data_IF_389212122315
#
_entry.id   IF_389212122315
#
_cell.length_a   1.000
_cell.length_b   1.000
_cell.length_c   1.000
_cell.angle_alpha   90.00
_cell.angle_beta   90.00
_cell.angle_gamma   90.00
#
_symmetry.space_group_name_H-M   'P 1'
#
loop_
_entity.id
_entity.type
_entity.pdbx_description
1 polymer ?
#
# COMPACT_ATOMS: atom_id res chain seq x y z
N UNK A 1 -16.50 -17.77 -15.47
CA UNK A 1 -16.21 -17.46 -13.43
C UNK A 1 -15.04 -17.98 -13.31
N UNK A 2 -13.87 -17.34 -13.01
CA UNK A 2 -12.51 -17.93 -11.92
C UNK A 2 -12.40 -18.64 -10.81
N UNK A 3 -12.50 -18.96 -10.38
CA UNK A 3 -12.33 -19.95 -8.99
C UNK A 3 -10.50 -19.08 -8.12
N UNK A 4 -11.25 -18.40 -7.04
CA UNK A 4 -10.31 -17.57 -6.60
C UNK A 4 -10.33 -17.80 -5.11
N UNK A 5 -8.90 -17.64 -4.28
CA UNK A 5 -8.58 -17.53 -2.71
C UNK A 5 -9.29 -16.47 -2.07
N UNK A 6 -9.54 -15.17 -2.53
CA UNK A 6 -10.18 -14.10 -2.37
C UNK A 6 -11.00 -13.47 -3.51
N UNK A 7 -11.77 -11.90 -2.71
CA UNK A 7 -12.36 -11.07 -3.55
C UNK A 7 -13.46 -12.35 -4.20
N UNK A 8 -13.94 -12.95 -3.75
CA UNK A 8 -15.21 -13.88 -4.08
C UNK A 8 -16.27 -13.91 -4.65
N UNK A 9 -16.75 -12.41 -4.10
CA UNK A 9 -17.89 -11.41 -4.73
C UNK A 9 -17.87 -10.49 -5.52
N UNK A 10 -15.92 -10.79 -6.26
CA UNK A 10 -16.20 -10.33 -7.33
C UNK A 10 -16.09 -11.29 -8.41
N UNK A 11 -17.07 -10.98 -9.69
CA UNK A 11 -17.21 -11.90 -10.93
C UNK A 11 -15.58 -11.80 -11.54
N UNK A 12 -14.79 -13.05 -11.59
CA UNK A 12 -13.75 -12.48 -12.64
C UNK A 12 -14.07 -13.97 -13.67
N UNK A 13 -13.68 -13.37 -15.04
CA UNK A 13 -13.72 -14.10 -15.77
C UNK A 13 -12.35 -13.50 -16.75
N UNK A 14 -12.51 -14.74 -18.06
CA UNK A 14 -11.81 -14.12 -19.45
C UNK A 14 -13.16 -14.01 -20.19
N UNK A 15 -12.48 -12.83 -21.04
CA UNK A 15 -14.26 -12.34 -22.38
C UNK A 15 -12.70 -12.77 -23.58
N UNK A 16 -14.06 -13.46 -24.54
CA UNK A 16 -13.83 -13.50 -25.70
C UNK A 16 -14.45 -12.26 -26.55
N UNK A 17 -13.67 -11.72 -27.26
CA UNK A 17 -14.41 -10.50 -27.80
C UNK A 17 -14.41 -10.85 -29.12
N UNK A 18 -15.49 -10.96 -30.15
CA UNK A 18 -15.87 -11.57 -31.23
C UNK A 18 -16.71 -10.44 -32.01
N UNK A 19 -16.67 -9.53 -32.99
CA UNK A 19 -17.48 -8.28 -33.79
C UNK A 19 -18.24 -7.87 -32.81
N UNK A 20 -16.88 -7.34 -31.52
CA UNK A 20 -17.66 -6.23 -30.63
C UNK A 20 -17.44 -4.99 -31.16
N UNK A 21 -18.33 -4.14 -30.99
CA UNK A 21 -18.76 -2.66 -31.59
C UNK A 21 -17.43 -1.72 -29.90
N UNK A 22 -16.99 -0.88 -30.64
CA UNK A 22 -16.46 0.06 -29.40
C UNK A 22 -16.25 1.15 -30.11
N UNK A 23 -15.74 2.06 -29.04
CA UNK A 23 -15.47 3.38 -29.42
C UNK A 23 -13.57 3.34 -29.25
N UNK A 24 -13.27 3.99 -29.92
CA UNK A 24 -11.83 4.18 -30.01
C UNK A 24 -11.23 5.05 -28.79
N UNK A 25 -10.66 4.95 -27.67
CA UNK A 25 -10.45 5.82 -26.79
C UNK A 25 -8.54 5.89 -27.37
N UNK A 26 -8.09 7.59 -27.05
CA UNK A 26 -6.78 7.49 -28.12
C UNK A 26 -6.50 7.47 -29.32
N UNK A 27 -5.35 6.99 -29.81
CA UNK A 27 -5.13 6.50 -30.77
C UNK A 27 -4.68 5.32 -31.11
N UNK A 28 -4.97 4.71 -32.68
CA UNK A 28 -4.87 3.12 -32.64
C UNK A 28 -3.43 2.79 -32.61
N UNK A 29 -3.36 1.70 -31.74
CA UNK A 29 -1.81 1.02 -31.85
C UNK A 29 -1.17 1.71 -30.68
N UNK A 30 -2.33 2.92 -30.01
CA UNK A 30 -1.34 3.04 -28.61
C UNK A 30 -1.93 3.39 -27.52
N UNK A 31 -2.87 1.93 -27.41
CA UNK A 31 -3.71 1.93 -26.16
C UNK A 31 -2.90 1.73 -24.47
N UNK A 32 -1.79 1.27 -24.86
CA UNK A 32 -0.52 0.95 -23.59
C UNK A 32 -0.78 2.41 -23.28
N UNK A 33 0.08 3.23 -24.16
CA UNK A 33 0.27 4.43 -23.41
C UNK A 33 -1.16 5.13 -23.12
N UNK A 34 -2.25 4.94 -23.47
CA UNK A 34 -3.20 5.62 -23.20
C UNK A 34 -4.07 5.42 -21.62
N UNK A 35 -3.56 3.76 -21.51
CA UNK A 35 -4.16 3.52 -20.03
C UNK A 35 -3.09 3.70 -19.05
N UNK A 36 -1.67 3.58 -19.48
CA UNK A 36 -0.31 4.17 -18.50
C UNK A 36 -0.85 5.22 -17.41
N UNK A 37 -1.37 6.01 -17.84
CA UNK A 37 -1.74 7.17 -16.20
C UNK A 37 -2.90 6.88 -15.18
N UNK A 38 -3.58 5.78 -15.86
CA UNK A 38 -4.37 4.86 -15.47
C UNK A 38 -3.92 3.75 -14.17
N UNK A 39 -3.14 3.52 -14.61
CA UNK A 39 -2.35 2.43 -13.39
C UNK A 39 -1.48 2.74 -12.36
N UNK A 40 -1.16 4.43 -12.61
CA UNK A 40 -0.70 5.17 -11.21
C UNK A 40 -1.79 5.21 -9.96
N UNK A 41 -3.20 5.75 -10.73
CA UNK A 41 -4.55 5.67 -10.01
C UNK A 41 -4.57 4.52 -9.21
N UNK A 42 -4.95 3.23 -9.83
CA UNK A 42 -4.85 1.93 -9.81
C UNK A 42 -4.32 1.30 -8.42
N UNK A 43 -3.10 1.96 -8.63
CA UNK A 43 -1.88 1.30 -7.22
C UNK A 43 -2.28 1.89 -6.15
N UNK A 44 -2.45 3.37 -6.30
CA UNK A 44 -3.28 4.40 -4.90
C UNK A 44 -3.75 3.79 -4.37
N UNK A 45 -4.92 3.55 -4.91
CA UNK A 45 -6.34 2.49 -4.63
C UNK A 45 -5.72 1.53 -3.84
N UNK A 46 -4.80 0.31 -4.77
CA UNK A 46 -4.46 -0.47 -4.38
C UNK A 46 -3.57 -0.82 -2.66
N UNK A 47 -2.97 -0.10 -2.63
CA UNK A 47 -1.93 0.00 -1.13
C UNK A 47 -2.76 0.85 -0.39
N UNK A 48 -3.89 1.61 -0.63
CA UNK A 48 -4.24 2.47 0.49
C UNK A 48 -5.90 1.61 1.14
N UNK A 49 -6.31 0.44 -0.24
CA UNK A 49 -7.31 -0.51 0.30
C UNK A 49 -6.74 -1.58 1.21
N UNK A 50 -5.32 -1.84 0.78
CA UNK A 50 -4.19 -2.43 1.14
C UNK A 50 -4.12 -2.16 3.57
N UNK A 51 -3.72 -1.09 3.40
CA UNK A 51 -3.70 -0.27 4.53
C UNK A 51 -5.02 -0.48 5.40
N UNK A 52 -6.60 -0.24 4.38
CA UNK A 52 -7.86 -0.31 5.48
C UNK A 52 -8.26 -1.40 5.75
N UNK A 53 -7.43 -2.47 4.99
CA UNK A 53 -7.85 -3.95 5.32
C UNK A 53 -7.30 -4.67 6.63
N UNK A 54 -5.59 -4.31 6.33
CA UNK A 54 -5.12 -3.68 7.84
C UNK A 54 -5.39 -3.45 9.07
N UNK A 55 -5.82 -2.15 8.63
CA UNK A 55 -6.44 -0.86 9.87
C UNK A 55 -7.40 -1.96 10.59
N UNK A 56 -7.82 -2.19 9.51
CA UNK A 56 -9.05 -3.19 10.24
C UNK A 56 -9.50 -4.74 10.75
N UNK A 57 -8.46 -5.02 10.34
CA UNK A 57 -7.27 -6.16 11.04
C UNK A 57 -6.88 -6.20 12.74
N UNK A 58 -6.49 -4.94 12.48
CA UNK A 58 -5.44 -4.38 13.62
C UNK A 58 -7.15 -3.74 14.95
N UNK A 59 -7.85 -3.43 14.59
CA UNK A 59 -8.75 -2.75 15.41
C UNK A 59 -9.79 -4.33 16.01
N UNK A 60 -10.22 -5.46 15.21
CA UNK A 60 -10.50 -6.52 15.67
C UNK A 60 -9.47 -7.10 16.42
N UNK A 61 -8.29 -7.33 16.37
CA UNK A 61 -7.63 -8.30 17.11
C UNK A 61 -7.33 -7.31 18.29
N UNK A 62 -7.39 -5.73 19.06
CA UNK A 62 -7.47 -4.72 19.73
C UNK A 62 -8.51 -5.44 20.31
N UNK A 63 -9.73 -5.34 19.76
CA UNK A 63 -10.81 -5.92 20.60
C UNK A 63 -11.12 -6.84 21.45
N UNK A 64 -10.69 -7.81 20.28
CA UNK A 64 -10.26 -9.31 20.57
C UNK A 64 -9.65 -9.54 22.09
N UNK A 65 -8.38 -8.98 22.08
CA UNK A 65 -7.49 -9.41 23.11
C UNK A 65 -8.29 -8.01 24.46
N UNK A 66 -8.78 -7.15 24.08
CA UNK A 66 -9.96 -6.64 25.35
C UNK A 66 -10.65 -7.55 26.12
N UNK A 67 -11.29 -8.17 25.27
CA UNK A 67 -12.80 -9.32 25.69
C UNK A 67 -12.08 -10.38 26.12
N UNK A 68 -10.94 -11.14 25.27
CA UNK A 68 -10.30 -12.12 25.61
C UNK A 68 -9.67 -12.43 26.87
N UNK A 69 -10.22 -13.36 27.76
CA UNK A 69 -9.25 -13.93 29.36
C UNK A 69 -8.07 -15.16 28.98
N UNK A 70 -6.98 -15.12 29.65
CA UNK A 70 -6.45 -16.17 29.73
C UNK A 70 -5.33 -16.02 30.72
N UNK A 71 -5.12 -17.40 31.26
CA UNK A 71 -4.34 -17.45 32.49
C UNK A 71 -5.01 -15.80 33.85
N UNK A 72 -6.19 -16.10 33.64
CA UNK A 72 -6.14 -15.12 34.78
C UNK A 72 -6.59 -13.65 34.31
N UNK A 73 -6.13 -13.11 33.10
CA UNK A 73 -6.02 -11.96 32.62
C UNK A 73 -6.12 -11.58 31.55
N UNK A 74 -6.90 -10.38 30.95
CA UNK A 74 -7.57 -10.12 29.34
C UNK A 74 -6.07 -10.11 29.09
N UNK A 75 -6.27 -10.94 27.41
CA UNK A 75 -5.13 -10.53 26.65
C UNK A 75 -4.10 -8.93 26.88
N UNK A 76 -5.02 -8.06 26.82
CA UNK A 76 -4.43 -6.81 26.49
C UNK A 76 -3.38 -6.10 27.56
N UNK A 77 -3.71 -7.18 28.68
CA UNK A 77 -3.04 -6.80 29.93
C UNK A 77 -1.54 -7.44 29.94
N UNK A 78 -1.98 -8.48 28.60
CA UNK A 78 -0.28 -9.57 28.55
C UNK A 78 0.68 -9.00 28.29
N UNK A 79 1.86 -8.52 28.65
CA UNK A 79 2.96 -7.50 28.37
C UNK A 79 3.56 -8.42 26.94
N UNK A 80 4.20 -9.64 26.86
CA UNK A 80 4.38 -10.14 25.26
C UNK A 80 2.87 -9.65 24.37
N UNK A 81 2.24 -10.03 24.69
CA UNK A 81 0.60 -9.53 23.66
C UNK A 81 0.93 -8.07 23.02
N UNK A 82 0.55 -7.41 24.25
CA UNK A 82 0.33 -5.71 24.31
C UNK A 82 1.55 -5.27 23.25
N UNK A 83 3.09 -5.90 23.65
CA UNK A 83 4.36 -5.56 22.90
C UNK A 83 3.87 -6.13 21.08
N UNK A 84 2.90 -7.01 20.71
CA UNK A 84 2.93 -7.90 19.63
C UNK A 84 2.29 -6.67 18.96
N UNK A 85 1.01 -6.04 19.60
CA UNK A 85 -0.09 -5.17 18.55
C UNK A 85 0.77 -3.96 18.70
N UNK A 86 1.66 -3.61 19.64
CA UNK A 86 2.14 -2.08 19.43
C UNK A 86 2.96 -2.38 18.46
N UNK A 87 3.98 -3.14 18.19
CA UNK A 87 4.74 -3.37 17.11
C UNK A 87 3.87 -4.03 15.47
N UNK A 88 2.55 -4.33 15.62
CA UNK A 88 1.77 -4.34 14.25
C UNK A 88 1.20 -2.76 14.03
N UNK A 89 1.04 -1.83 15.19
CA UNK A 89 0.27 -0.50 15.41
C UNK A 89 1.80 0.49 14.23
N UNK A 90 3.07 0.17 15.00
CA UNK A 90 3.84 0.71 14.41
C UNK A 90 4.55 0.87 12.92
N UNK A 91 4.42 -0.70 12.63
CA UNK A 91 4.21 -0.82 11.04
C UNK A 91 3.12 -0.33 10.30
N UNK A 92 2.11 -0.76 10.86
CA UNK A 92 0.93 0.47 9.83
C UNK A 92 0.96 1.66 9.84
N UNK A 93 1.52 2.30 11.18
CA UNK A 93 1.27 3.78 11.19
C UNK A 93 2.77 4.11 9.99
N UNK A 94 3.50 3.35 10.08
CA UNK A 94 4.80 3.97 9.03
C UNK A 94 4.50 3.41 7.67
N UNK A 95 3.69 2.45 7.26
CA UNK A 95 3.18 2.38 6.29
C UNK A 95 2.08 3.23 5.68
N UNK A 96 1.34 3.81 6.42
CA UNK A 96 0.40 5.15 6.66
C UNK A 96 1.29 5.85 5.71
N UNK A 97 2.29 6.79 6.28
CA UNK A 97 2.70 7.63 6.16
C UNK A 97 3.40 7.81 5.05
N UNK A 98 4.08 7.05 4.39
CA UNK A 98 4.41 6.67 2.77
C UNK A 98 2.95 6.33 1.93
N UNK A 99 2.06 5.74 2.36
CA UNK A 99 0.52 5.91 1.84
C UNK A 99 0.67 7.17 1.66
N UNK A 100 -0.29 7.72 2.56
CA UNK A 100 -0.59 9.65 2.56
C UNK A 100 -0.16 10.46 1.91
N UNK A 101 1.88 10.08 2.24
CA UNK A 101 2.45 11.09 1.35
C UNK A 101 2.58 10.85 -0.29
N UNK A 102 2.55 9.82 -0.54
CA UNK A 102 2.04 9.56 -2.07
C UNK A 102 0.85 10.22 -2.80
N UNK A 103 0.02 9.98 -1.66
CA UNK A 103 -1.25 10.65 -1.99
C UNK A 103 -1.48 12.07 -2.65
N UNK A 104 -0.73 12.53 -1.47
CA UNK A 104 -0.33 14.00 -1.40
C UNK A 104 -0.09 14.57 -2.68
N UNK A 105 1.61 13.90 -3.24
CA UNK A 105 2.24 13.88 -4.49
C UNK A 105 1.67 13.57 -5.89
N UNK A 106 0.47 12.80 -5.80
CA UNK A 106 -0.86 13.06 -6.51
C UNK A 106 -1.32 13.95 -6.70
N UNK A 107 -2.23 14.50 -5.67
CA UNK A 107 -2.59 15.99 -6.00
C UNK A 107 -1.77 16.93 -6.09
N UNK A 108 -0.63 17.71 -6.25
CA UNK A 108 0.28 17.72 -6.55
C UNK A 108 0.79 17.75 -8.46
N UNK A 109 0.24 16.36 -8.81
CA UNK A 109 1.00 16.26 -9.99
C UNK A 109 -0.22 16.13 -10.72
N UNK A 110 -1.68 16.43 -10.41
CA UNK A 110 -2.88 16.07 -10.86
C UNK A 110 -3.34 17.75 -11.26
N UNK A 111 -3.55 18.38 -9.93
CA UNK A 111 -4.29 19.47 -9.93
C UNK A 111 -2.96 20.79 -10.01
N UNK A 112 -1.98 20.36 -10.13
CA UNK A 112 -0.35 21.23 -10.70
C UNK A 112 -0.83 22.59 -9.40
N UNK A 113 -1.24 22.38 -8.07
CA UNK A 113 -1.13 22.95 -6.90
C UNK A 113 0.18 22.98 -5.97
N UNK A 114 0.55 24.45 -5.72
CA UNK A 114 2.25 24.16 -4.93
C UNK A 114 1.87 23.87 -3.52
N UNK A 115 2.55 22.87 -3.41
CA UNK A 115 2.71 22.82 -2.42
C UNK A 115 2.78 23.97 -0.97
N UNK A 116 2.11 23.58 0.19
CA UNK A 116 2.25 24.68 1.17
C UNK A 116 3.56 24.77 1.57
N UNK A 117 4.07 26.37 2.27
CA UNK A 117 5.68 25.79 2.87
C UNK A 117 4.87 25.29 4.51
N UNK A 118 4.54 24.66 4.62
CA UNK A 118 4.28 23.59 5.71
C UNK A 118 4.56 21.88 5.25
N UNK A 119 4.11 22.05 3.84
CA UNK A 119 4.79 20.82 3.42
C UNK A 119 6.29 20.69 2.49
N UNK A 120 6.96 21.03 3.32
CA UNK A 120 8.12 21.50 2.47
C UNK A 120 8.90 20.51 1.63
N UNK A 121 8.77 19.31 2.48
CA UNK A 121 9.08 18.14 1.89
C UNK A 121 8.47 17.76 0.77
N UNK A 122 7.02 17.97 0.41
CA UNK A 122 6.34 17.76 -0.95
C UNK A 122 7.09 18.60 -1.71
N UNK A 123 7.73 18.14 -3.57
CA UNK A 123 8.04 18.75 -4.51
C UNK A 123 6.84 19.90 -5.05
N UNK A 124 7.76 21.01 -5.91
CA UNK A 124 6.74 21.95 -6.73
C UNK A 124 6.29 20.98 -7.47
N UNK A 125 5.29 21.51 -8.04
CA UNK A 125 4.56 21.24 -9.24
C UNK A 125 5.52 21.02 -10.52
N UNK A 126 5.19 20.05 -11.44
CA UNK A 126 6.77 19.47 -12.76
C UNK A 126 7.43 18.79 -12.55
N UNK A 127 8.43 18.31 -13.21
CA UNK A 127 8.93 17.40 -13.60
C UNK A 127 9.99 16.49 -12.24
N UNK A 128 10.05 17.07 -11.12
CA UNK A 128 10.44 16.64 -9.76
C UNK A 128 9.51 15.83 -8.83
N UNK A 129 7.94 16.90 -8.96
CA UNK A 129 6.87 16.25 -8.71
C UNK A 129 6.50 14.65 -9.60
N UNK A 130 6.52 14.74 -10.78
CA UNK A 130 6.52 13.77 -11.58
C UNK A 130 7.29 12.43 -10.96
N UNK A 131 8.30 12.92 -10.93
CA UNK A 131 9.85 11.64 -10.74
C UNK A 131 9.47 11.07 -9.29
N UNK A 132 9.31 11.87 -8.42
CA UNK A 132 9.24 11.79 -7.47
C UNK A 132 7.98 10.15 -7.29
N UNK A 133 6.61 10.93 -7.53
CA UNK A 133 4.92 10.13 -7.60
C UNK A 133 5.48 8.81 -8.26
N UNK A 134 5.87 9.18 -9.22
CA UNK A 134 5.98 8.08 -9.84
C UNK A 134 6.86 6.45 -9.64
N UNK A 135 8.35 6.58 -8.87
CA UNK A 135 8.95 6.24 -8.26
C UNK A 135 8.52 5.78 -6.84
N UNK A 136 8.06 6.69 -5.88
CA UNK A 136 6.80 5.71 -4.72
C UNK A 136 5.43 5.51 -4.87
N UNK A 137 5.13 5.92 -6.18
CA UNK A 137 3.54 4.77 -6.38
C UNK A 137 3.96 3.13 -6.81
N UNK A 138 5.21 3.22 -7.20
CA UNK A 138 5.90 1.85 -7.51
C UNK A 138 6.26 0.83 -6.32
N UNK A 139 6.72 2.01 -5.40
CA UNK A 139 7.46 1.64 -4.04
C UNK A 139 6.32 0.83 -3.34
N UNK A 140 5.47 2.52 -3.24
CA UNK A 140 4.36 2.27 -2.24
C UNK A 140 3.57 0.88 -2.67
N UNK A 141 3.29 0.47 -3.86
CA UNK A 141 2.17 -0.55 -4.21
C UNK A 141 3.05 -1.72 -3.82
N UNK A 142 4.41 -2.13 -3.96
CA UNK A 142 5.03 -3.13 -4.08
C UNK A 142 5.51 -3.75 -2.36
N UNK A 143 5.83 -2.86 -1.66
CA UNK A 143 5.87 -2.70 0.53
C UNK A 143 4.98 -2.79 1.09
N UNK A 144 3.72 -1.62 0.52
CA UNK A 144 2.72 -1.76 1.50
C UNK A 144 2.03 -3.16 1.14
N UNK A 145 0.95 -3.13 0.19
CA UNK A 145 0.37 -4.66 -0.32
C UNK A 145 1.35 -5.89 0.57
N UNK A 146 2.33 -6.15 1.03
CA UNK A 146 3.21 -6.87 1.28
C UNK A 146 3.15 -6.98 2.95
N UNK A 147 3.60 -5.96 3.06
CA UNK A 147 3.43 -5.45 4.72
C UNK A 147 2.12 -5.46 5.47
N UNK A 148 1.04 -5.50 4.38
CA UNK A 148 -0.36 -5.05 5.05
C UNK A 148 -0.66 -6.55 5.14
N UNK A 149 -0.27 -7.60 4.02
CA UNK A 149 -0.42 -9.32 4.09
C UNK A 149 0.19 -9.79 4.95
N UNK A 150 1.51 -9.34 5.66
CA UNK A 150 1.98 -10.25 6.47
C UNK A 150 1.66 -9.55 7.94
N UNK A 151 0.98 -8.37 8.38
CA UNK A 151 0.15 -8.03 9.49
C UNK A 151 -1.26 -7.81 9.86
N UNK A 152 -1.81 -8.10 8.61
CA UNK A 152 -2.95 -9.30 8.75
C UNK A 152 -3.11 -10.46 9.03
N UNK A 153 -1.82 -11.20 8.65
CA UNK A 153 -1.64 -12.40 9.05
C UNK A 153 -1.00 -12.37 10.64
N UNK A 154 -0.40 -11.74 11.05
CA UNK A 154 0.40 -11.64 12.22
C UNK A 154 -1.53 -11.04 13.30
N UNK A 155 -2.20 -10.23 12.98
CA UNK A 155 -3.12 -10.49 13.73
C UNK A 155 -4.26 -11.26 13.86
N UNK A 156 -3.73 -12.16 12.32
CA UNK A 156 -4.62 -13.30 12.47
C UNK A 156 -4.13 -14.74 13.80
N UNK A 157 -2.82 -14.41 13.38
CA UNK A 157 -2.42 -15.50 14.73
C UNK A 157 -2.51 -15.27 16.38
N UNK A 158 -2.48 -13.67 16.27
CA UNK A 158 -2.71 -13.07 17.52
C UNK A 158 -4.11 -13.54 19.01
N UNK A 159 -4.76 -13.45 17.90
CA UNK A 159 -6.11 -14.74 17.97
C UNK A 159 -6.31 -15.67 18.74
N UNK A 160 -5.18 -16.27 17.68
CA UNK A 160 -4.91 -17.93 18.11
C UNK A 160 -6.15 -18.84 17.17
N UNK A 161 -6.48 -19.74 17.27
CA UNK A 161 -7.34 -20.71 16.76
C UNK A 161 -8.40 -19.90 16.33
N UNK A 162 -9.36 -18.73 16.76
CA UNK A 162 -10.42 -17.99 16.47
C UNK A 162 -9.75 -17.10 15.15
N UNK A 163 -8.88 -16.75 15.48
CA UNK A 163 -9.13 -15.90 14.35
C UNK A 163 -8.29 -16.57 12.82
N UNK A 164 -8.46 -18.36 12.80
CA UNK A 164 -8.36 -19.02 11.66
C UNK A 164 -9.76 -19.31 11.37
N UNK A 165 -10.59 -19.24 12.29
CA UNK A 165 -12.12 -19.49 11.51
C UNK A 165 -12.32 -18.73 10.46
N UNK A 166 -13.66 -19.17 9.80
CA UNK A 166 -14.05 -18.14 8.72
C UNK A 166 -15.49 -18.25 8.58
N UNK A 167 -16.26 -17.59 9.21
CA UNK A 167 -17.46 -17.67 10.32
C UNK A 167 -18.45 -16.66 9.14
N UNK A 168 -18.70 -17.22 8.01
CA UNK A 168 -19.66 -16.07 7.12
C UNK A 168 -20.46 -15.61 7.76
N UNK A 169 -21.62 -16.09 8.55
CA UNK A 169 -21.93 -15.12 9.24
C UNK A 169 -21.85 -13.85 10.48
N UNK A 170 -20.46 -13.78 10.56
CA UNK A 170 -20.03 -12.92 11.07
C UNK A 170 -18.78 -12.28 10.50
N UNK A 171 -19.31 -11.66 9.49
CA UNK A 171 -18.42 -10.51 8.94
C UNK A 171 -17.40 -9.86 8.72
N UNK A 172 -18.03 -8.68 10.04
CA UNK A 172 -17.37 -7.71 10.31
C UNK A 172 -16.31 -8.24 11.12
N UNK A 173 -15.91 -9.45 11.35
CA UNK A 173 -14.95 -9.90 12.28
C UNK A 173 -14.33 -10.95 11.67
N UNK A 174 -14.38 -11.40 10.89
CA UNK A 174 -13.51 -12.62 9.68
C UNK A 174 -12.76 -11.93 9.51
N UNK A 175 -11.62 -12.28 10.24
CA UNK A 175 -10.10 -11.71 9.53
C UNK A 175 -9.53 -12.66 8.61
N UNK A 176 -10.08 -13.67 8.49
CA UNK A 176 -9.55 -14.90 7.36
C UNK A 176 -9.91 -14.10 6.23
N UNK A 177 -11.23 -13.89 6.20
CA UNK A 177 -11.71 -12.98 5.09
C UNK A 177 -10.72 -11.71 4.43
N UNK A 178 -10.66 -11.21 5.44
CA UNK A 178 -9.44 -9.94 5.42
C UNK A 178 -8.37 -10.46 4.81
N UNK A 179 -7.63 -11.28 5.75
CA UNK A 179 -6.18 -12.13 5.01
C UNK A 179 -6.50 -11.90 3.76
N UNK A 180 -7.64 -13.13 3.04
CA UNK A 180 -7.59 -13.98 1.77
C UNK A 180 -7.81 -12.46 0.16
N UNK A 181 -8.54 -11.51 0.60
CA UNK A 181 -8.86 -10.89 0.24
C UNK A 181 -7.79 -10.00 0.15
N UNK A 182 -7.07 -9.70 0.92
CA UNK A 182 -5.72 -8.44 0.53
C UNK A 182 -4.85 -9.42 0.37
N UNK A 183 -4.65 -10.59 0.21
CA UNK A 183 -3.33 -11.39 -0.64
C UNK A 183 -3.27 -10.92 -2.45
N UNK A 184 -4.24 -10.53 -2.54
CA UNK A 184 -4.40 -10.16 -4.19
C UNK A 184 -3.89 -8.79 -4.56
N UNK A 185 -3.37 -7.86 -3.32
CA UNK A 185 -3.25 -6.90 -3.71
C UNK A 185 -1.83 -7.00 -3.83
N UNK A 186 -0.97 -8.00 -3.54
CA UNK A 186 0.43 -8.08 -3.98
C UNK A 186 0.69 -8.22 -5.49
N UNK A 187 -0.18 -9.02 -5.98
CA UNK A 187 -0.48 -9.46 -7.38
C UNK A 187 -0.85 -8.88 -8.68
N UNK A 188 -2.34 -7.71 -8.68
CA UNK A 188 -3.13 -6.94 -9.49
C UNK A 188 -2.14 -6.19 -8.97
N UNK A 189 -2.10 -4.82 -9.96
CA UNK A 189 -1.60 -3.52 -10.59
C UNK A 189 0.08 -3.62 -10.64
N UNK A 190 0.42 -4.84 -11.05
CA UNK A 190 1.85 -5.51 -11.20
C UNK A 190 2.84 -6.14 -9.55
N UNK A 191 3.18 -7.32 -10.16
CA UNK A 191 3.89 -8.22 -9.06
C UNK A 191 5.19 -7.31 -8.31
N UNK A 192 5.73 -7.68 -7.33
CA UNK A 192 6.59 -7.03 -6.75
C UNK A 192 8.28 -6.76 -7.69
N UNK A 193 8.19 -8.01 -8.83
CA UNK A 193 9.40 -8.03 -9.70
C UNK A 193 8.98 -7.45 -10.75
N UNK A 194 7.73 -7.25 -11.23
CA UNK A 194 6.94 -6.46 -12.12
C UNK A 194 7.46 -4.82 -11.64
N UNK A 195 7.34 -4.34 -10.71
CA UNK A 195 7.11 -2.84 -10.21
C UNK A 195 8.68 -2.66 -9.88
N UNK A 196 9.69 -3.55 -9.12
CA UNK A 196 10.55 -3.06 -9.29
C UNK A 196 11.34 -3.03 -10.64
N UNK A 197 10.84 -4.13 -11.58
CA UNK A 197 11.93 -4.10 -12.93
C UNK A 197 11.48 -2.25 -13.74
N UNK A 198 10.17 -1.80 -13.30
CA UNK A 198 9.56 -0.78 -13.91
C UNK A 198 10.30 0.38 -12.89
N UNK A 199 10.47 0.14 -11.85
CA UNK A 199 11.09 1.33 -11.16
C UNK A 199 12.21 1.67 -11.83
N UNK A 200 13.34 0.73 -11.58
CA UNK A 200 14.75 0.66 -12.43
C UNK A 200 14.94 0.96 -13.96
N UNK A 201 14.01 0.59 -14.55
CA UNK A 201 13.80 1.04 -16.23
C UNK A 201 13.36 2.79 -16.10
N UNK A 202 12.88 3.22 -15.32
CA UNK A 202 12.52 4.43 -15.06
C UNK A 202 13.14 5.37 -14.32
N UNK A 203 13.88 5.11 -13.29
CA UNK A 203 15.12 5.81 -12.96
C UNK A 203 16.47 6.17 -13.89
N UNK A 204 16.57 4.91 -14.32
CA UNK A 204 17.58 4.95 -15.30
C UNK A 204 17.53 5.89 -16.69
N UNK A 205 16.41 6.05 -16.96
CA UNK A 205 15.95 7.23 -17.92
C UNK A 205 16.12 8.60 -18.04
N UNK A 206 16.98 8.96 -18.82
CA UNK A 206 17.65 10.56 -18.96
C UNK A 206 17.91 10.86 -17.69
N UNK A 207 17.51 11.71 -16.57
CA UNK A 207 17.97 12.55 -15.51
C UNK A 207 16.97 12.39 -14.31
N UNK A 208 16.59 11.13 -14.59
CA UNK A 208 15.43 11.23 -13.67
C UNK A 208 15.80 10.37 -12.07
N UNK A 209 17.29 9.77 -12.02
CA UNK A 209 17.66 9.26 -11.09
C UNK A 209 18.50 10.52 -10.36
N UNK A 210 18.85 11.23 -10.78
CA UNK A 210 19.86 12.66 -10.58
C UNK A 210 18.46 13.47 -9.47
N UNK A 211 17.20 13.66 -10.35
CA UNK A 211 16.36 14.62 -9.93
C UNK A 211 15.64 13.75 -8.71
N UNK A 212 15.69 12.28 -8.36
CA UNK A 212 15.07 11.91 -7.49
C UNK A 212 16.19 11.31 -6.19
N UNK A 213 17.21 11.78 -6.91
CA UNK A 213 18.48 11.65 -5.70
C UNK A 213 18.38 13.19 -4.89
N UNK A 214 18.58 14.12 -5.63
CA UNK A 214 18.70 15.41 -5.58
C UNK A 214 17.36 15.71 -4.60
N UNK A 215 15.84 15.06 -4.62
CA UNK A 215 14.96 15.79 -3.72
C UNK A 215 14.95 14.53 -2.79
N UNK A 216 15.50 13.24 -3.01
CA UNK A 216 16.12 12.64 -1.17
C UNK A 216 16.88 13.47 -0.61
N UNK A 217 18.30 13.77 -0.96
CA UNK A 217 19.26 14.49 -0.55
C UNK A 217 18.74 15.60 0.21
N UNK A 218 17.91 16.25 -0.39
CA UNK A 218 17.10 17.85 0.83
C UNK A 218 16.25 17.26 1.74
N UNK A 219 15.37 16.06 1.11
CA UNK A 219 14.29 15.68 2.29
C UNK A 219 15.29 15.09 3.26
N UNK A 220 16.02 14.99 3.40
CA UNK A 220 16.80 13.69 4.23
C UNK A 220 17.84 15.33 5.28
N UNK A 221 17.86 16.43 4.57
CA UNK A 221 18.58 18.01 5.40
C UNK A 221 17.00 18.10 6.39
N UNK A 222 15.93 18.01 5.99
CA UNK A 222 14.74 18.29 7.08
C UNK A 222 14.77 17.74 8.21
N UNK A 223 15.37 16.69 8.43
CA UNK A 223 15.21 15.81 9.77
C UNK A 223 15.97 15.74 10.41
N UNK A 224 14.92 16.69 11.73
CA UNK A 224 16.31 17.05 12.40
C UNK A 224 17.04 16.17 14.10
N UNK A 225 16.53 15.03 13.49
CA UNK A 225 17.16 13.69 14.75
C UNK A 225 18.51 13.50 13.92
N UNK A 226 19.27 13.89 14.32
CA UNK A 226 21.25 13.53 13.83
C UNK A 226 21.35 11.52 14.08
N UNK A 227 20.70 11.73 14.68
CA UNK A 227 21.18 9.61 14.62
C UNK A 227 20.27 9.25 13.47
N UNK A 228 18.84 9.54 13.70
CA UNK A 228 18.27 9.27 12.22
C UNK A 228 18.59 9.90 11.15
N UNK A 229 19.07 10.92 10.68
CA UNK A 229 19.44 11.60 9.48
C UNK A 229 20.64 10.71 9.31
N UNK A 230 21.67 10.34 9.79
CA UNK A 230 22.75 9.74 9.98
C UNK A 230 22.61 8.14 9.81
N UNK A 231 21.49 7.72 10.01
CA UNK A 231 21.15 5.88 9.98
C UNK A 231 20.43 6.08 8.28
N UNK A 232 19.50 6.95 7.89
CA UNK A 232 19.20 7.12 6.76
C UNK A 232 19.91 7.59 5.17
N UNK A 233 21.21 8.12 6.13
CA UNK A 233 22.20 8.47 4.73
C UNK A 233 23.18 7.34 4.32
N UNK A 234 22.95 6.42 5.48
CA UNK A 234 24.24 5.37 5.17
C UNK A 234 23.11 4.43 4.80
N UNK A 235 21.93 4.27 4.50
CA UNK A 235 21.09 3.14 3.85
C UNK A 235 20.76 3.12 2.67
#
# INVERSE_FOLDING_TARGET
>A
LKNKLGTKELPTAELELKDMRAHLIGEIDQGIVTIAPLLNVTRLHTFVGSLAGWRRAISITKSFAKARTTVGEPLWLIPMHLRLLADMEVKHRGAMNLAWFTVALFGVVEDQIPSSNKLAHLPQPGKEAEVVFRTLTATAKAVISKMATAGIQECQESMGGVGYMDEADEPEFNISRILRNNAVNSIWEGTTNVLASEFVRFLIKKDNLKIFGTWLDRTLTLIQSVDLRNALTAA
#
